data_IF_100953348873
#
_entry.id   IF_100953348873
#
_cell.length_a   1.000
_cell.length_b   1.000
_cell.length_c   1.000
_cell.angle_alpha   90.00
_cell.angle_beta   90.00
_cell.angle_gamma   90.00
#
_symmetry.space_group_name_H-M   'P 1'
#
loop_
_entity.id
_entity.type
_entity.pdbx_description
1 polymer ?
#
# COMPACT_ATOMS: atom_id res chain seq x y z
N UNK A 1 5.56 5.43 30.45
CA UNK A 1 5.12 4.59 29.30
C UNK A 1 6.21 4.45 28.45
N UNK A 2 7.17 3.67 27.81
CA UNK A 2 8.17 3.60 26.80
C UNK A 2 8.38 2.73 25.84
N UNK A 3 8.60 3.27 24.56
CA UNK A 3 9.11 2.47 23.73
C UNK A 3 7.85 1.47 22.74
N UNK A 4 7.12 2.06 21.86
CA UNK A 4 6.79 1.69 20.95
C UNK A 4 7.94 0.82 19.74
N UNK A 5 8.23 -0.54 19.41
CA UNK A 5 9.22 -1.19 19.23
C UNK A 5 8.91 -0.77 17.42
N UNK A 6 10.25 0.17 16.83
CA UNK A 6 10.51 0.03 16.08
C UNK A 6 11.28 -1.25 15.02
N UNK A 7 10.46 -1.71 14.17
CA UNK A 7 10.95 -3.17 13.70
C UNK A 7 11.42 -2.59 12.41
N UNK A 8 12.93 -2.84 11.96
CA UNK A 8 13.46 -2.57 11.11
C UNK A 8 13.26 -3.33 10.00
N UNK A 9 12.31 -4.74 10.31
CA UNK A 9 12.23 -5.87 8.97
C UNK A 9 11.06 -5.37 8.00
N UNK A 10 10.36 -4.33 8.65
CA UNK A 10 9.06 -3.95 7.87
C UNK A 10 9.61 -2.28 7.41
N UNK A 11 10.85 -1.81 7.41
CA UNK A 11 11.43 -0.90 6.59
C UNK A 11 12.15 -0.82 5.32
N UNK A 12 12.74 -2.87 5.65
CA UNK A 12 13.58 -3.05 4.87
C UNK A 12 12.30 -3.59 3.48
N UNK A 13 11.61 -4.21 3.96
CA UNK A 13 10.17 -4.46 3.19
C UNK A 13 10.12 -3.33 2.41
N UNK A 14 9.35 -2.11 2.80
CA UNK A 14 8.78 -1.28 2.29
C UNK A 14 10.20 -0.57 1.50
N UNK A 15 11.16 -0.66 1.81
CA UNK A 15 12.37 -0.32 0.41
C UNK A 15 12.75 -0.78 -0.29
N UNK A 16 12.45 -2.01 -0.68
CA UNK A 16 12.03 -3.51 -1.84
C UNK A 16 10.82 -2.93 -2.44
N UNK A 17 9.15 -2.56 -1.74
CA UNK A 17 8.30 -2.27 -2.44
C UNK A 17 8.39 -0.93 -3.20
N UNK A 18 9.05 -0.04 -2.85
CA UNK A 18 9.48 1.45 -3.73
C UNK A 18 10.08 0.84 -4.99
N UNK A 19 10.63 -0.40 -4.83
CA UNK A 19 11.36 -0.93 -6.00
C UNK A 19 10.45 -1.32 -7.32
N UNK A 20 9.53 -2.10 -6.45
CA UNK A 20 8.71 -2.85 -7.68
C UNK A 20 7.37 -1.72 -8.38
N UNK A 21 7.09 -0.79 -7.99
CA UNK A 21 6.05 0.23 -8.12
C UNK A 21 6.64 0.75 -9.06
N UNK A 22 7.81 0.98 -9.77
CA UNK A 22 8.55 1.58 -10.96
C UNK A 22 8.60 0.84 -12.35
N UNK A 23 8.49 -0.07 -12.49
CA UNK A 23 8.91 -0.94 -13.61
C UNK A 23 7.50 -1.77 -14.33
N UNK A 24 6.56 -0.81 -14.46
CA UNK A 24 5.19 -1.58 -14.52
C UNK A 24 4.31 -0.68 -15.91
N UNK A 25 5.33 0.01 -15.66
CA UNK A 25 4.83 1.70 -16.67
C UNK A 25 5.47 2.41 -17.34
N UNK A 26 6.99 1.86 -17.60
CA UNK A 26 8.11 2.26 -18.69
C UNK A 26 8.79 1.36 -19.45
N UNK A 27 8.83 1.71 -20.78
CA UNK A 27 9.51 1.24 -21.55
C UNK A 27 11.07 0.97 -20.84
N UNK A 28 11.35 -0.01 -21.52
CA UNK A 28 12.68 -0.80 -21.23
C UNK A 28 14.15 0.78 -21.54
N UNK A 29 14.28 1.62 -20.71
CA UNK A 29 15.71 2.64 -20.78
C UNK A 29 15.71 2.56 -19.04
N UNK A 30 16.94 2.06 -19.08
CA UNK A 30 17.75 1.45 -17.72
C UNK A 30 17.83 2.94 -17.58
N UNK A 31 17.76 3.72 -15.89
CA UNK A 31 17.99 5.19 -15.47
C UNK A 31 19.52 4.94 -15.37
N UNK A 32 20.18 5.87 -15.74
CA UNK A 32 21.16 6.72 -15.78
C UNK A 32 21.86 7.22 -14.63
N UNK A 33 21.00 7.38 -13.89
CA UNK A 33 21.19 8.31 -12.44
C UNK A 33 19.98 7.81 -11.17
N UNK A 34 20.66 7.35 -9.56
CA UNK A 34 19.32 7.39 -8.56
C UNK A 34 18.57 8.42 -8.91
N UNK A 35 19.18 9.53 -9.12
CA UNK A 35 18.84 11.03 -9.69
C UNK A 35 17.34 11.19 -10.03
N UNK A 36 16.87 10.48 -11.06
CA UNK A 36 15.96 10.61 -11.77
C UNK A 36 14.79 9.60 -11.35
N UNK A 37 14.30 8.92 -10.73
CA UNK A 37 13.65 7.98 -9.63
C UNK A 37 12.76 9.46 -9.30
N UNK A 38 11.70 10.12 -10.14
CA UNK A 38 10.30 10.38 -9.43
C UNK A 38 10.39 9.32 -8.87
N UNK A 39 9.82 9.27 -7.67
CA UNK A 39 8.86 8.25 -6.59
C UNK A 39 7.48 9.09 -7.11
N UNK A 40 6.95 8.16 -7.97
CA UNK A 40 5.65 8.30 -7.99
C UNK A 40 4.95 7.50 -6.72
N UNK A 41 3.99 8.18 -5.97
CA UNK A 41 3.82 7.90 -4.55
C UNK A 41 2.53 6.54 -5.46
N UNK A 42 2.51 5.42 -4.52
CA UNK A 42 1.87 3.79 -5.16
C UNK A 42 0.78 3.87 -4.25
N UNK A 43 -0.78 4.07 -5.24
CA UNK A 43 -1.74 4.14 -4.34
C UNK A 43 -2.36 2.97 -4.91
N UNK A 44 -3.71 2.92 -3.71
CA UNK A 44 -4.28 1.26 -4.40
C UNK A 44 -5.57 1.69 -4.23
N UNK A 45 -6.29 0.94 -4.96
CA UNK A 45 -8.06 0.64 -4.45
C UNK A 45 -8.31 -0.75 -3.40
N UNK A 46 -9.20 -0.28 -2.58
CA UNK A 46 -9.69 -1.61 -1.92
C UNK A 46 -11.34 -1.83 -2.28
N UNK A 47 -11.08 -3.15 -2.21
CA UNK A 47 -12.05 -3.62 -2.54
C UNK A 47 -12.63 -5.04 -1.44
N UNK A 48 -14.02 -4.78 -0.86
CA UNK A 48 -14.64 -5.64 -0.30
C UNK A 48 -15.78 -6.51 -0.77
N UNK A 49 -15.85 -7.79 -0.62
CA UNK A 49 -16.34 -8.36 -1.24
C UNK A 49 -17.11 -8.06 -2.86
N UNK A 50 -15.93 -8.04 -3.66
CA UNK A 50 -16.28 -7.68 -4.87
C UNK A 50 -16.90 -5.95 -5.46
N UNK A 51 -16.89 -5.22 -4.29
CA UNK A 51 -17.31 -4.12 -4.03
C UNK A 51 -16.40 -3.25 -3.80
N UNK A 52 -15.69 -1.74 -4.54
CA UNK A 52 -15.03 -1.32 -4.38
C UNK A 52 -15.50 -0.28 -3.07
N UNK A 53 -14.63 -0.15 -2.25
CA UNK A 53 -15.34 0.63 -1.00
C UNK A 53 -14.32 1.65 -0.88
N UNK A 54 -13.17 1.89 -1.16
CA UNK A 54 -11.95 2.99 -0.72
C UNK A 54 -11.32 3.24 -2.28
N UNK A 55 -10.61 3.84 -2.55
CA UNK A 55 -9.77 4.89 -3.83
C UNK A 55 -8.80 5.30 -3.24
N UNK A 56 -7.48 5.89 -4.37
CA UNK A 56 -6.48 6.25 -3.90
C UNK A 56 -5.85 5.92 -2.37
N UNK A 57 -6.32 4.86 -1.74
CA UNK A 57 -5.56 4.52 -0.51
C UNK A 57 -3.84 4.45 -0.16
N UNK A 58 -3.27 5.07 0.37
CA UNK A 58 -1.86 5.03 0.44
C UNK A 58 -1.35 4.34 1.90
N UNK A 59 -2.35 4.38 3.13
CA UNK A 59 -1.87 3.76 3.87
C UNK A 59 -3.05 2.91 4.32
N UNK A 60 -2.73 1.21 4.97
CA UNK A 60 -3.76 0.20 5.07
C UNK A 60 -3.07 -0.19 6.66
N UNK A 61 -4.17 -0.18 8.05
CA UNK A 61 -3.61 -0.50 9.17
C UNK A 61 -4.64 -1.35 9.57
N UNK A 62 -4.17 -3.21 9.81
CA UNK A 62 -5.32 -4.09 10.58
C UNK A 62 -4.98 -3.98 11.71
N UNK A 63 -5.74 -3.81 12.53
CA UNK A 63 -6.21 -3.69 14.17
C UNK A 63 -7.57 -4.44 14.72
N UNK A 64 -7.40 -5.20 15.19
CA UNK A 64 -8.28 -5.67 16.13
C UNK A 64 -9.35 -6.28 15.06
N UNK A 65 -9.28 -7.05 13.97
CA UNK A 65 -9.98 -7.61 13.40
C UNK A 65 -11.16 -6.02 12.48
N UNK A 66 -10.28 -4.91 12.38
CA UNK A 66 -10.55 -3.75 11.64
C UNK A 66 -9.15 -3.30 10.48
N UNK A 67 -9.75 -3.46 9.61
CA UNK A 67 -8.94 -2.56 8.50
C UNK A 67 -9.38 -1.16 8.29
N UNK A 68 -8.40 -0.37 8.80
CA UNK A 68 -7.92 1.39 8.67
C UNK A 68 -7.59 1.43 7.17
N UNK A 69 -7.78 2.81 6.69
CA UNK A 69 -7.36 2.86 5.39
C UNK A 69 -7.63 4.19 5.57
N UNK A 70 -6.04 4.79 4.75
CA UNK A 70 -6.28 6.18 4.43
C UNK A 70 -5.81 6.90 3.02
N UNK A 71 -6.50 7.73 2.53
CA UNK A 71 -5.88 8.44 1.14
C UNK A 71 -5.36 9.17 1.32
N UNK A 72 -4.39 9.85 0.48
CA UNK A 72 -3.80 11.23 0.08
C UNK A 72 -3.73 12.25 0.52
N UNK A 73 -5.48 12.69 1.25
CA UNK A 73 -5.44 14.02 1.80
C UNK A 73 -5.60 13.47 3.26
N UNK A 74 -5.84 12.47 3.73
CA UNK A 74 -6.01 12.03 4.87
C UNK A 74 -7.36 11.10 5.95
N UNK A 75 -8.18 11.13 4.39
CA UNK A 75 -9.48 10.71 4.65
C UNK A 75 -9.66 9.40 5.36
N UNK A 76 -9.95 8.88 6.45
CA UNK A 76 -9.96 7.55 6.78
C UNK A 76 -11.45 6.94 6.57
N UNK A 77 -10.87 5.29 5.98
CA UNK A 77 -12.48 4.29 5.87
C UNK A 77 -11.89 3.32 6.68
N UNK A 78 -13.05 2.53 7.46
CA UNK A 78 -13.16 1.60 8.07
C UNK A 78 -13.47 0.56 7.31
N UNK A 79 -13.17 -0.66 7.09
CA UNK A 79 -14.08 -2.16 7.17
C UNK A 79 -13.67 -3.56 8.12
N UNK A 80 -14.25 -3.79 8.61
CA UNK A 80 -14.13 -5.30 9.13
C UNK A 80 -13.94 -6.10 8.38
N UNK A 81 -12.89 -7.02 8.54
CA UNK A 81 -12.58 -8.51 8.52
C UNK A 81 -10.73 -8.13 8.22
N UNK A 82 -10.43 -8.92 7.26
CA UNK A 82 -8.93 -9.04 7.22
C UNK A 82 -8.40 -9.05 5.77
N UNK A 83 -6.88 -8.37 5.24
CA UNK A 83 -6.34 -7.88 4.00
C UNK A 83 -6.22 -9.71 3.34
N UNK A 84 -6.63 -10.16 2.22
CA UNK A 84 -7.04 -11.19 1.78
C UNK A 84 -5.71 -11.34 0.56
N UNK A 85 -5.71 -10.13 -0.16
CA UNK A 85 -4.83 -9.55 -1.15
C UNK A 85 -4.07 -8.76 -1.54
N UNK A 86 -2.89 -8.42 -1.71
CA UNK A 86 -2.25 -6.67 -1.92
C UNK A 86 -1.48 -7.15 -3.15
N UNK A 87 -2.09 -6.68 -4.38
CA UNK A 87 -1.60 -6.51 -5.80
C UNK A 87 -0.55 -5.16 -6.00
N UNK A 88 0.20 -4.78 -6.14
CA UNK A 88 0.88 -3.39 -5.97
C UNK A 88 0.76 -3.42 -7.54
N UNK A 89 1.17 -4.12 -8.29
CA UNK A 89 1.26 -4.22 -9.53
C UNK A 89 -0.35 -3.50 -10.46
N UNK A 90 -1.05 -4.03 -10.32
CA UNK A 90 -2.75 -4.07 -10.33
C UNK A 90 -3.43 -2.53 -9.34
N UNK A 91 -2.27 -2.00 -8.26
CA UNK A 91 -2.71 -0.76 -7.60
C UNK A 91 -3.90 -1.43 -6.83
N UNK A 92 -4.52 -2.43 -6.10
CA UNK A 92 -5.36 -3.29 -5.99
C UNK A 92 -4.80 -3.80 -4.44
N UNK A 93 -6.15 -3.71 -3.14
CA UNK A 93 -6.27 -4.53 -2.17
C UNK A 93 -7.39 -5.36 -1.82
N UNK A 94 -7.74 -6.40 -1.57
CA UNK A 94 -8.91 -6.92 -1.47
C UNK A 94 -8.91 -7.10 0.35
N UNK A 95 -9.95 -7.02 1.04
CA UNK A 95 -10.45 -6.97 2.18
C UNK A 95 -11.12 -8.69 2.23
N UNK A 96 -10.76 -9.38 3.27
CA UNK A 96 -11.79 -10.94 2.89
C UNK A 96 -12.35 -10.77 4.42
N UNK A 97 -13.58 -11.82 4.40
CA UNK A 97 -14.30 -11.37 5.60
C UNK A 97 -13.35 -12.33 6.31
N UNK A 98 -13.84 -12.50 8.01
CA UNK A 98 -13.38 -13.01 9.12
C UNK A 98 -12.98 -14.33 8.91
#
# INVERSE_FOLDING_TARGET
MSYSKYNPDLQAKFQRLRVLCMTSHQSLRQPSSLSEVRASMCELDVYKEGKKIAEGVVKITAKNGKIEMYDVLGTKYIAEGTIAEVDITNEKCVIGSM
#
